data_IF_214188061335
#
_entry.id   IF_214188061335
#
_cell.length_a   1.000
_cell.length_b   1.000
_cell.length_c   1.000
_cell.angle_alpha   90.00
_cell.angle_beta   90.00
_cell.angle_gamma   90.00
#
_symmetry.space_group_name_H-M   'P 1'
#
loop_
_entity.id
_entity.type
_entity.pdbx_description
1 polymer ?
#
# COMPACT_ATOMS: atom_id res chain seq x y z
N UNK A 1 -0.91 -11.89 1.62
CA UNK A 1 0.02 -12.25 2.62
C UNK A 1 -1.47 -11.49 4.16
N UNK A 2 -1.86 -10.52 4.02
CA UNK A 2 -2.77 -10.38 5.88
C UNK A 2 -3.52 -11.88 6.00
N UNK A 3 -4.32 -12.20 4.58
CA UNK A 3 -5.26 -13.61 5.07
C UNK A 3 -3.92 -14.69 5.98
N UNK A 4 -2.92 -14.78 5.81
CA UNK A 4 -2.37 -15.90 6.46
C UNK A 4 -1.82 -14.98 7.95
N UNK A 5 -1.49 -13.89 7.70
CA UNK A 5 -1.30 -13.39 9.12
C UNK A 5 -2.59 -13.24 10.30
N UNK A 6 -3.15 -12.92 9.74
CA UNK A 6 -4.55 -12.77 10.62
C UNK A 6 -5.08 -14.20 11.21
N UNK A 7 -4.43 -14.96 10.82
CA UNK A 7 -4.76 -16.35 11.51
C UNK A 7 -3.47 -16.52 13.29
N UNK A 8 -2.57 -15.75 12.62
CA UNK A 8 -1.52 -15.96 13.38
C UNK A 8 -1.10 -14.66 14.17
N UNK A 9 -1.32 -13.70 14.29
CA UNK A 9 -1.09 -12.35 14.52
C UNK A 9 -2.26 -11.65 15.30
N UNK A 10 -1.75 -11.58 16.92
CA UNK A 10 -2.86 -10.63 17.35
C UNK A 10 -2.96 -9.16 17.12
N UNK A 11 -1.96 -8.63 16.35
CA UNK A 11 -2.31 -7.20 15.46
C UNK A 11 -1.21 -6.85 14.65
N UNK A 12 -1.66 -6.45 12.95
CA UNK A 12 -1.27 -6.43 11.65
C UNK A 12 -0.97 -4.89 11.80
N UNK A 13 0.09 -4.56 11.35
CA UNK A 13 0.81 -3.27 10.64
C UNK A 13 1.16 -3.39 9.26
N UNK A 14 0.26 -3.10 8.18
CA UNK A 14 0.66 -2.68 6.76
C UNK A 14 1.58 -1.70 6.67
N UNK A 15 2.53 -2.11 6.20
CA UNK A 15 3.90 -1.06 5.32
C UNK A 15 3.86 -1.51 4.06
N UNK A 16 4.28 0.11 3.27
CA UNK A 16 4.80 -0.13 1.55
C UNK A 16 3.05 -1.05 0.45
N UNK A 17 1.85 -0.78 1.61
CA UNK A 17 0.88 -1.15 -0.09
C UNK A 17 0.08 0.64 0.14
N UNK A 18 0.43 0.72 -1.27
CA UNK A 18 0.53 2.31 -1.54
C UNK A 18 0.35 1.48 -3.89
N UNK A 19 -0.58 1.58 -3.89
CA UNK A 19 -0.83 0.95 -5.39
C UNK A 19 -1.01 2.30 -6.59
N UNK A 20 -0.15 3.36 -5.97
CA UNK A 20 -0.59 4.79 -6.92
C UNK A 20 0.87 5.47 -7.46
N UNK A 21 1.22 6.53 -8.15
CA UNK A 21 2.07 6.89 -8.30
C UNK A 21 2.24 7.97 -8.24
N UNK A 22 1.71 8.54 -7.17
CA UNK A 22 1.82 9.66 -6.18
C UNK A 22 2.03 9.71 -4.57
N UNK A 23 2.82 10.57 -3.79
CA UNK A 23 3.01 10.45 -2.43
C UNK A 23 1.12 11.14 -2.15
N UNK A 24 0.97 10.45 -0.85
CA UNK A 24 -0.41 10.45 -0.49
C UNK A 24 0.09 11.78 0.29
N UNK A 25 1.09 12.41 1.20
CA UNK A 25 0.85 13.59 1.86
C UNK A 25 1.98 14.69 1.49
N UNK A 26 2.05 14.39 0.11
CA UNK A 26 3.02 15.78 -0.80
C UNK A 26 2.60 15.93 -1.98
N UNK A 27 2.00 14.99 -2.70
CA UNK A 27 1.14 14.87 -3.93
C UNK A 27 2.35 14.81 -5.26
N UNK A 28 3.67 14.23 -4.59
CA UNK A 28 4.87 14.14 -6.03
C UNK A 28 4.76 12.91 -6.22
N UNK A 29 5.64 12.74 -7.60
CA UNK A 29 5.59 11.65 -7.91
C UNK A 29 6.14 10.57 -7.20
N UNK A 30 5.79 9.09 -7.16
CA UNK A 30 6.29 8.21 -6.55
C UNK A 30 6.46 6.79 -7.27
N UNK A 31 8.00 6.50 -7.18
CA UNK A 31 8.21 5.00 -8.32
C UNK A 31 7.13 3.80 -7.74
N UNK A 32 6.64 2.88 -8.63
CA UNK A 32 5.90 1.54 -7.90
C UNK A 32 6.45 0.90 -6.95
N UNK A 33 8.12 1.04 -7.16
CA UNK A 33 8.70 -0.53 -5.65
C UNK A 33 9.72 0.71 -5.15
N UNK A 34 9.65 0.84 -3.67
CA UNK A 34 10.83 1.13 -3.10
C UNK A 34 12.13 1.33 -3.43
N UNK A 35 12.69 -0.04 -4.26
CA UNK A 35 13.85 -0.11 -4.80
C UNK A 35 14.26 0.46 -6.20
N UNK A 36 12.59 1.29 -7.14
CA UNK A 36 13.16 1.24 -8.24
C UNK A 36 14.28 2.80 -8.56
N UNK A 37 14.77 2.72 -9.34
CA UNK A 37 15.93 3.67 -9.38
C UNK A 37 14.73 5.10 -9.53
N UNK A 38 16.15 5.95 -8.91
CA UNK A 38 15.53 7.72 -9.00
C UNK A 38 15.24 8.01 -10.30
N UNK A 39 13.91 8.83 -11.02
CA UNK A 39 13.60 9.30 -11.63
C UNK A 39 12.70 8.11 -12.66
N UNK A 40 12.55 6.63 -12.30
CA UNK A 40 11.47 5.71 -12.63
C UNK A 40 10.15 5.96 -12.68
N UNK A 41 9.53 5.98 -13.72
CA UNK A 41 7.83 6.82 -13.89
C UNK A 41 7.36 5.07 -13.46
N UNK A 42 6.58 5.91 -12.96
CA UNK A 42 5.34 4.76 -12.22
C UNK A 42 4.36 4.03 -13.79
N UNK A 43 4.40 2.85 -13.82
CA UNK A 43 3.75 2.09 -14.59
C UNK A 43 2.27 1.32 -14.59
N UNK A 44 1.41 1.18 -15.72
CA UNK A 44 0.20 0.60 -15.19
C UNK A 44 0.33 -0.69 -15.42
N UNK A 45 1.23 -1.31 -15.64
CA UNK A 45 1.36 -2.79 -16.24
C UNK A 45 0.69 -3.82 -15.50
N UNK A 46 0.76 -3.77 -13.97
CA UNK A 46 0.52 -4.66 -12.99
C UNK A 46 -1.07 -5.13 -13.05
N UNK A 47 -1.88 -4.29 -13.16
CA UNK A 47 -3.12 -3.60 -13.33
C UNK A 47 -3.80 -4.80 -14.35
N UNK A 48 -3.19 -5.29 -15.26
CA UNK A 48 -3.45 -6.32 -16.41
C UNK A 48 -3.56 -7.77 -15.83
N UNK A 49 -3.07 -7.96 -14.82
CA UNK A 49 -3.16 -8.98 -13.83
C UNK A 49 -3.44 -8.72 -12.18
N UNK A 50 -3.47 -7.79 -11.72
CA UNK A 50 -3.85 -7.13 -10.19
C UNK A 50 -4.99 -6.02 -10.09
N UNK A 51 -5.91 -6.05 -9.27
CA UNK A 51 -7.27 -5.28 -8.67
C UNK A 51 -6.26 -4.38 -7.53
N UNK A 52 -5.23 -3.96 -7.44
CA UNK A 52 -4.91 -3.54 -6.12
C UNK A 52 -5.13 -1.88 -5.61
N UNK A 53 -6.07 -1.22 -6.68
CA UNK A 53 -6.19 -0.27 -6.27
C UNK A 53 -7.55 -0.15 -5.09
N UNK A 54 -8.50 -1.81 -5.63
CA UNK A 54 -9.71 -2.46 -5.08
C UNK A 54 -8.98 -2.99 -3.72
N UNK A 55 -7.97 -3.89 -3.80
CA UNK A 55 -7.74 -4.09 -2.48
C UNK A 55 -7.18 -3.16 -1.24
N UNK A 56 -6.68 -1.75 -2.01
CA UNK A 56 -6.02 -0.66 -0.89
C UNK A 56 -7.29 0.25 -0.96
N UNK A 57 -8.02 -0.42 -0.84
CA UNK A 57 -9.64 0.37 -0.70
C UNK A 57 -10.50 -0.10 0.43
N UNK A 58 -10.02 -2.12 0.40
CA UNK A 58 -10.81 -2.38 0.98
C UNK A 58 -9.74 -2.29 3.15
N UNK A 59 -8.14 -2.76 2.43
CA UNK A 59 -7.22 -2.18 3.35
C UNK A 59 -7.34 -1.01 4.17
N UNK A 60 -8.33 -0.23 3.33
CA UNK A 60 -7.84 1.43 3.86
C UNK A 60 -9.55 1.21 4.62
N UNK A 61 -10.69 0.93 4.66
CA UNK A 61 -11.66 0.61 5.30
C UNK A 61 -11.60 -0.42 6.87
N UNK A 62 -10.90 -1.46 5.95
CA UNK A 62 -10.45 -2.12 7.38
C UNK A 62 -9.37 -1.14 8.36
N UNK A 63 -8.82 -0.75 8.18
CA UNK A 63 -8.24 0.00 8.80
C UNK A 63 -8.67 1.45 9.49
N UNK A 64 -9.66 2.09 8.60
CA UNK A 64 -10.45 3.54 9.47
C UNK A 64 -11.73 2.26 10.73
N UNK A 65 -11.37 1.12 10.61
CA UNK A 65 -11.95 0.30 11.41
C UNK A 65 -11.48 -0.39 12.29
N UNK A 66 -10.17 0.26 12.37
CA UNK A 66 -9.10 -0.31 13.38
C UNK A 66 -8.94 -2.08 13.87
N UNK A 67 -9.15 -2.57 12.35
CA UNK A 67 -8.91 -4.36 12.20
C UNK A 67 -7.25 -4.34 12.35
N UNK A 68 -6.63 -3.23 11.06
CA UNK A 68 -5.34 -2.95 10.80
C UNK A 68 -4.96 -1.69 10.94
N UNK A 69 -3.34 -1.49 11.25
CA UNK A 69 -2.85 -0.14 11.12
C UNK A 69 -1.86 -0.37 9.73
N UNK A 70 -2.87 0.40 8.92
CA UNK A 70 -2.00 1.03 7.53
C UNK A 70 -1.25 2.14 7.74
N UNK A 71 0.51 1.92 7.68
CA UNK A 71 1.42 3.09 7.29
C UNK A 71 1.57 3.63 6.33
N UNK A 72 0.98 4.91 5.78
CA UNK A 72 1.08 5.91 4.70
C UNK A 72 1.75 7.02 4.80
N UNK A 73 2.80 6.83 6.19
CA UNK A 73 3.46 8.45 6.00
C UNK A 73 4.98 7.70 6.30
N UNK A 74 5.78 8.60 6.42
CA UNK A 74 7.09 8.55 7.13
C UNK A 74 7.16 8.20 9.01
N UNK A 75 7.61 6.76 9.40
CA UNK A 75 7.51 6.59 11.01
C UNK A 75 8.58 7.69 11.55
N UNK A 76 8.49 7.56 12.44
CA UNK A 76 9.39 8.27 13.57
C UNK A 76 10.63 7.37 14.08
#
# INVERSE_FOLDING_TARGET
>A
MYTLASAMCDEIHLYGFWPFGWDPNTGKELPYHYYDKKGTKFTTKWQESHQLPTEFKLLYKMHAAGLIKLSLSHCA
#
